data_IF_849957183184
#
_entry.id   IF_849957183184
#
_cell.length_a   1.000
_cell.length_b   1.000
_cell.length_c   1.000
_cell.angle_alpha   90.00
_cell.angle_beta   90.00
_cell.angle_gamma   90.00
#
_symmetry.space_group_name_H-M   'P 1'
#
loop_
_entity.id
_entity.type
_entity.pdbx_description
1 polymer ?
#
# COMPACT_ATOMS: atom_id res chain seq x y z
N UNK A 1 -12.46 16.03 -20.92
CA UNK A 1 -12.71 14.72 -20.59
C UNK A 1 -11.42 14.23 -20.06
N UNK A 2 -11.34 13.96 -18.86
CA UNK A 2 -12.34 13.53 -17.73
C UNK A 2 -11.83 13.67 -16.51
N UNK A 3 -11.07 13.98 -15.43
CA UNK A 3 -10.66 13.96 -14.23
C UNK A 3 -11.05 14.53 -12.92
N UNK A 4 -12.26 15.18 -13.29
CA UNK A 4 -13.25 14.90 -12.13
C UNK A 4 -14.16 13.87 -11.58
N UNK A 5 -13.61 12.99 -11.54
CA UNK A 5 -14.68 11.71 -10.78
C UNK A 5 -14.73 10.91 -9.51
N UNK A 6 -13.40 11.89 -8.89
CA UNK A 6 -13.58 11.92 -7.15
C UNK A 6 -12.81 12.91 -6.67
N UNK A 7 -12.95 13.55 -5.55
CA UNK A 7 -12.61 14.66 -5.29
C UNK A 7 -11.03 14.38 -4.73
N UNK A 8 -9.94 14.78 -5.42
CA UNK A 8 -8.51 14.77 -5.22
C UNK A 8 -7.95 16.32 -5.04
N UNK A 9 -7.53 16.24 -3.67
CA UNK A 9 -7.10 17.61 -3.74
C UNK A 9 -5.71 17.46 -4.65
N UNK A 10 -4.97 18.48 -5.00
CA UNK A 10 -3.98 18.43 -5.65
C UNK A 10 -2.89 17.71 -4.43
N UNK A 11 -2.14 16.82 -5.28
CA UNK A 11 -0.64 15.98 -3.88
C UNK A 11 -0.18 17.06 -3.42
N UNK A 12 -0.07 17.10 -1.93
CA UNK A 12 1.29 18.11 -1.50
C UNK A 12 2.69 17.68 -1.56
N UNK A 13 2.81 16.94 -2.33
CA UNK A 13 4.29 16.06 -2.77
C UNK A 13 3.80 14.60 -3.17
N UNK A 14 5.18 14.01 -3.54
CA UNK A 14 5.14 12.89 -4.25
C UNK A 14 6.54 12.17 -3.31
N UNK A 15 5.75 10.80 -2.79
CA UNK A 15 6.46 10.61 -2.14
C UNK A 15 6.40 8.62 -2.67
N UNK A 16 7.73 8.02 -2.27
CA UNK A 16 7.87 6.76 -3.12
C UNK A 16 8.42 5.60 -2.08
N UNK A 17 7.61 4.40 -1.91
CA UNK A 17 7.42 3.47 -0.69
C UNK A 17 8.28 2.17 -1.27
N UNK A 18 9.40 1.54 -0.82
CA UNK A 18 10.35 0.63 -1.88
C UNK A 18 9.64 -0.58 -1.15
N UNK A 19 9.38 -1.72 -1.54
CA UNK A 19 8.94 -3.16 -0.47
C UNK A 19 7.35 -2.98 -0.22
N UNK A 20 6.50 -3.76 -1.09
CA UNK A 20 4.88 -3.45 -0.99
C UNK A 20 5.12 -4.62 0.14
N UNK A 21 5.49 -5.11 1.28
CA UNK A 21 5.10 -5.91 2.17
C UNK A 21 3.84 -5.07 3.35
N UNK A 22 3.67 -5.52 4.27
CA UNK A 22 2.49 -5.07 4.89
C UNK A 22 2.78 -3.71 5.45
N UNK A 23 4.43 -3.65 6.39
CA UNK A 23 4.70 -2.64 6.72
C UNK A 23 4.40 -1.23 5.38
N UNK A 24 4.88 -1.56 4.08
CA UNK A 24 5.16 -0.49 3.30
C UNK A 24 3.63 -0.30 2.32
N UNK A 25 2.74 -1.35 2.21
CA UNK A 25 1.17 -1.26 1.66
C UNK A 25 0.81 -0.11 2.65
N UNK A 26 0.94 -0.58 4.15
CA UNK A 26 0.32 0.45 5.35
C UNK A 26 0.71 1.90 5.08
N UNK A 27 1.90 1.66 5.11
CA UNK A 27 3.05 3.25 4.46
C UNK A 27 2.41 3.94 3.60
N UNK A 28 2.14 3.53 2.53
CA UNK A 28 1.58 3.77 1.19
C UNK A 28 0.18 4.61 1.20
N UNK A 29 -0.68 3.60 2.20
CA UNK A 29 -2.00 3.92 2.35
C UNK A 29 -1.91 5.68 3.60
N UNK A 30 -1.66 5.39 4.48
CA UNK A 30 -1.29 6.39 5.24
C UNK A 30 -1.10 7.55 4.94
N UNK A 31 0.22 7.27 3.66
CA UNK A 31 0.43 8.98 3.09
C UNK A 31 -0.22 9.39 1.54
N UNK A 32 -1.37 8.48 1.57
CA UNK A 32 -2.48 8.44 -0.07
C UNK A 32 -3.13 9.23 1.56
N UNK A 33 -3.82 8.96 2.39
CA UNK A 33 -4.67 9.35 3.01
C UNK A 33 -4.29 10.95 3.44
N UNK A 34 -3.06 11.05 4.06
CA UNK A 34 -2.24 12.26 4.29
C UNK A 34 -2.37 13.32 2.96
N UNK A 35 -2.50 12.99 1.88
CA UNK A 35 -2.57 14.06 0.56
C UNK A 35 -1.36 13.69 -0.29
N UNK A 36 -0.28 12.86 -0.40
CA UNK A 36 0.65 12.78 -0.63
C UNK A 36 0.78 11.54 -2.04
N UNK A 37 0.98 11.72 -2.74
CA UNK A 37 1.03 11.36 -3.97
C UNK A 37 2.30 10.15 -4.08
N UNK A 38 1.29 8.78 -3.96
CA UNK A 38 2.37 7.78 -4.03
C UNK A 38 2.52 6.60 -4.66
N UNK A 39 4.18 6.42 -4.71
CA UNK A 39 4.89 5.62 -5.79
C UNK A 39 5.11 4.26 -4.60
N UNK A 40 4.29 3.31 -4.91
CA UNK A 40 4.76 1.94 -4.64
C UNK A 40 5.61 0.77 -5.45
N UNK A 41 7.29 0.43 -5.20
CA UNK A 41 7.91 -0.52 -5.76
C UNK A 41 7.96 -1.50 -4.80
N UNK A 42 7.97 -2.63 -5.83
CA UNK A 42 7.83 -3.99 -4.90
C UNK A 42 8.58 -4.55 -5.85
N UNK A 43 9.82 -5.69 -5.44
CA UNK A 43 10.91 -6.36 -6.32
C UNK A 43 10.56 -7.86 -6.71
N UNK A 44 9.63 -8.33 -6.29
CA UNK A 44 8.76 -9.33 -6.48
C UNK A 44 7.18 -9.23 -7.71
N UNK A 45 7.02 -10.48 -8.06
CA UNK A 45 5.84 -9.98 -9.20
C UNK A 45 4.57 -10.06 -8.36
N UNK A 46 4.39 -10.14 -7.07
CA UNK A 46 3.33 -10.09 -6.14
C UNK A 46 3.81 -9.03 -4.66
N UNK A 47 2.69 -8.45 -4.36
CA UNK A 47 2.86 -7.60 -3.17
C UNK A 47 2.44 -8.70 -1.91
N UNK A 48 2.82 -8.56 -0.78
CA UNK A 48 2.49 -8.91 0.05
C UNK A 48 3.53 -9.57 1.09
N UNK A 49 4.45 -9.60 0.93
CA UNK A 49 6.12 -10.02 1.49
C UNK A 49 5.84 -10.77 2.09
N UNK A 50 6.60 -11.27 3.07
CA UNK A 50 6.27 -12.65 3.92
C UNK A 50 5.63 -12.94 4.62
N UNK A 51 4.37 -12.03 4.90
CA UNK A 51 2.66 -12.33 5.11
C UNK A 51 2.23 -13.17 4.40
N UNK A 52 2.04 -12.89 3.10
CA UNK A 52 1.74 -13.42 1.95
C UNK A 52 2.07 -15.14 1.97
N UNK A 53 3.46 -15.25 2.55
CA UNK A 53 3.55 -16.43 2.79
C UNK A 53 3.63 -17.79 4.17
N UNK A 54 3.05 -16.80 4.92
CA UNK A 54 2.24 -17.89 6.03
C UNK A 54 0.84 -17.71 5.42
N UNK A 55 0.68 -19.53 6.47
CA UNK A 55 -0.94 -19.69 6.04
C UNK A 55 -1.99 -19.05 7.42
N UNK A 56 -1.33 -18.65 7.95
CA UNK A 56 -2.19 -17.86 9.59
C UNK A 56 -1.30 -17.05 10.38
N UNK A 57 -2.14 -16.06 10.49
CA UNK A 57 -1.18 -15.24 11.87
C UNK A 57 -1.90 -15.67 13.05
N UNK A 58 -1.62 -15.92 14.01
CA UNK A 58 -1.07 -15.62 15.60
C UNK A 58 -1.57 -14.52 15.91
N UNK A 59 -2.50 -14.32 16.76
CA UNK A 59 -3.33 -15.50 18.22
C UNK A 59 -4.32 -15.64 16.90
N UNK A 60 -4.72 -14.73 16.53
CA UNK A 60 -6.38 -14.97 15.88
C UNK A 60 -6.42 -16.42 14.80
N UNK A 61 -5.46 -16.85 14.20
CA UNK A 61 -5.38 -17.97 13.19
C UNK A 61 -6.13 -17.41 12.01
N UNK A 62 -6.11 -16.41 11.68
CA UNK A 62 -6.77 -15.92 10.41
C UNK A 62 -5.97 -16.23 9.18
N UNK A 63 -6.79 -16.26 7.82
CA UNK A 63 -6.38 -16.32 6.79
C UNK A 63 -5.36 -14.85 6.47
N UNK A 64 -4.40 -15.74 5.96
CA UNK A 64 -3.55 -14.56 5.77
C UNK A 64 -3.62 -13.47 4.60
N UNK A 65 -4.45 -14.24 3.75
CA UNK A 65 -4.55 -13.32 2.03
C UNK A 65 -6.13 -13.97 1.79
#
# INVERSE_FOLDING_TARGET
>A
MLDKANGKRSPAGSVMVVGGGIAGMQSAIDLANSGYYVYLLEKTWAIGGMMAQLDKTFPTNDCTM
#
